data_IF_361466213745
#
_entry.id   IF_361466213745
#
_cell.length_a   1.000
_cell.length_b   1.000
_cell.length_c   1.000
_cell.angle_alpha   90.00
_cell.angle_beta   90.00
_cell.angle_gamma   90.00
#
_symmetry.space_group_name_H-M   'P 1'
#
loop_
_entity.id
_entity.type
_entity.pdbx_description
1 polymer ?
#
# COMPACT_ATOMS: atom_id res chain seq x y z
N UNK A 1 -1.11 -17.70 12.82
CA UNK A 1 -0.48 -16.58 12.91
C UNK A 1 -1.15 -14.83 13.01
N UNK A 2 -1.99 -14.56 13.70
CA UNK A 2 -2.80 -13.38 13.67
C UNK A 2 -1.79 -12.26 12.85
N UNK A 3 -2.73 -12.03 11.47
CA UNK A 3 -2.18 -10.69 10.79
C UNK A 3 -2.45 -9.60 10.59
N UNK A 4 -2.94 -9.56 12.73
CA UNK A 4 -4.08 -8.62 12.73
C UNK A 4 -3.05 -7.31 12.52
N UNK A 5 -1.78 -7.16 12.47
CA UNK A 5 -0.67 -5.73 12.82
C UNK A 5 -0.70 -5.60 11.33
N UNK A 6 -0.72 -5.87 10.33
CA UNK A 6 -0.10 -5.61 9.12
C UNK A 6 -1.26 -4.59 8.15
N UNK A 7 -0.42 -3.17 7.84
CA UNK A 7 -1.31 -2.41 7.25
C UNK A 7 -1.53 -2.75 5.81
N UNK A 8 -1.88 -1.81 5.02
CA UNK A 8 -2.87 -1.94 3.82
C UNK A 8 -1.76 -2.22 3.04
N UNK A 9 -2.16 -3.04 1.78
CA UNK A 9 -1.80 -3.23 0.87
C UNK A 9 -0.90 -2.41 -0.09
N UNK A 10 0.12 -2.49 -0.97
CA UNK A 10 0.84 -1.30 -1.75
C UNK A 10 0.74 -2.43 -3.23
N UNK A 11 1.10 -1.63 -4.07
CA UNK A 11 1.18 -2.34 -5.36
C UNK A 11 2.75 -1.69 -5.92
N UNK A 12 3.71 -2.74 -5.95
CA UNK A 12 4.97 -2.38 -6.44
C UNK A 12 4.94 -1.89 -7.92
N UNK A 13 5.85 -1.14 -8.16
CA UNK A 13 6.10 -0.53 -10.16
C UNK A 13 6.47 -1.94 -10.76
N UNK A 14 7.30 -3.20 -10.50
CA UNK A 14 7.34 -4.64 -10.96
C UNK A 14 6.25 -5.38 -10.71
N UNK A 15 4.65 -4.69 -10.31
CA UNK A 15 3.67 -6.21 -10.22
C UNK A 15 3.77 -6.53 -9.07
N UNK A 16 4.20 -6.62 -8.51
CA UNK A 16 4.21 -7.34 -6.93
C UNK A 16 3.84 -6.43 -5.92
N UNK A 17 3.00 -7.24 -5.26
CA UNK A 17 1.99 -6.90 -4.01
C UNK A 17 2.73 -7.10 -2.30
N UNK A 18 2.94 -5.81 -2.05
CA UNK A 18 3.50 -6.26 -0.18
C UNK A 18 2.38 -5.61 0.71
N UNK A 19 2.44 -5.86 2.00
CA UNK A 19 2.15 -4.45 3.09
C UNK A 19 3.13 -3.96 3.85
N UNK A 20 2.64 -3.09 4.22
CA UNK A 20 3.17 -2.54 5.33
C UNK A 20 3.54 -2.87 6.60
N UNK A 21 4.48 -3.27 7.09
CA UNK A 21 4.92 -4.32 8.07
C UNK A 21 5.12 -3.05 9.51
N UNK A 22 5.51 -2.36 9.26
CA UNK A 22 5.30 -1.48 10.77
C UNK A 22 4.12 -0.70 10.71
N UNK A 23 3.03 -0.83 10.59
CA UNK A 23 1.56 0.05 10.35
C UNK A 23 0.98 0.27 11.33
N UNK A 24 1.28 -1.24 12.36
CA UNK A 24 1.07 -0.82 13.55
C UNK A 24 1.93 -0.04 14.77
N UNK A 25 2.90 -0.06 14.18
CA UNK A 25 3.94 1.29 14.93
C UNK A 25 4.00 2.64 14.64
N UNK A 26 2.58 2.88 13.40
CA UNK A 26 2.61 4.41 12.97
C UNK A 26 1.64 4.87 13.77
N UNK A 27 1.81 5.96 14.48
CA UNK A 27 1.02 6.97 15.09
C UNK A 27 -0.59 6.96 13.98
N UNK A 28 -1.83 7.70 14.45
CA UNK A 28 -2.70 8.26 13.53
C UNK A 28 -2.77 8.71 12.48
N UNK A 29 -1.72 9.96 12.61
CA UNK A 29 -1.64 10.80 11.96
C UNK A 29 -1.02 10.17 10.24
N UNK A 30 0.05 9.46 10.96
CA UNK A 30 0.99 9.00 9.89
C UNK A 30 0.51 7.90 9.10
N UNK A 31 -0.80 6.76 9.77
CA UNK A 31 -1.54 5.84 9.16
C UNK A 31 -2.29 6.49 8.47
N UNK A 32 -3.18 8.27 8.64
CA UNK A 32 -4.25 9.20 7.60
C UNK A 32 -3.40 9.22 6.66
N UNK A 33 -2.24 9.92 6.87
CA UNK A 33 -1.07 10.64 5.23
C UNK A 33 -0.75 9.13 4.57
N UNK A 34 -0.26 8.00 5.42
CA UNK A 34 -0.44 6.88 4.37
C UNK A 34 -1.15 6.42 4.23
N UNK A 35 -2.62 6.09 3.95
CA UNK A 35 -3.78 6.24 3.05
C UNK A 35 -4.08 7.05 2.61
N UNK A 36 -3.95 8.13 2.43
CA UNK A 36 -4.20 9.10 1.25
C UNK A 36 -3.54 9.19 -0.13
N UNK A 37 -2.14 9.09 0.56
CA UNK A 37 -1.03 9.04 -0.59
C UNK A 37 -1.28 7.60 -1.25
N UNK A 38 -1.11 6.55 -0.61
CA UNK A 38 -1.21 4.99 -0.55
C UNK A 38 -2.22 4.57 -1.58
N UNK A 39 -3.09 4.95 -2.15
CA UNK A 39 -4.85 5.11 -2.77
C UNK A 39 -4.22 5.40 -4.16
N UNK A 40 -3.78 6.62 -4.19
CA UNK A 40 -3.21 7.36 -5.40
C UNK A 40 -2.94 6.59 -5.93
N UNK A 41 -1.10 6.29 -5.36
CA UNK A 41 0.14 5.36 -5.74
C UNK A 41 -0.69 4.37 -6.58
N UNK A 42 -1.03 3.43 -5.90
CA UNK A 42 -1.69 1.82 -6.07
C UNK A 42 -3.01 1.87 -7.39
N UNK A 43 -3.31 2.65 -7.46
CA UNK A 43 -4.08 3.89 -8.60
C UNK A 43 -3.65 3.36 -10.07
N UNK A 44 -2.27 4.55 -9.62
CA UNK A 44 -1.33 5.00 -10.76
C UNK A 44 -0.96 3.56 -11.22
N UNK A 45 0.07 2.64 -10.57
CA UNK A 45 0.57 1.89 -10.78
C UNK A 45 -0.11 0.53 -10.95
N UNK A 46 -1.31 0.19 -10.65
CA UNK A 46 -2.04 -0.55 -11.36
C UNK A 46 -2.90 -0.37 -12.74
N UNK A 47 -2.74 1.04 -12.84
CA UNK A 47 -3.29 1.41 -13.99
C UNK A 47 -2.03 1.55 -15.47
N UNK A 48 -0.90 1.86 -14.83
CA UNK A 48 0.51 1.49 -15.53
C UNK A 48 0.33 0.07 -16.47
N UNK A 49 0.02 -0.81 -15.03
CA UNK A 49 0.57 -2.35 -15.24
C UNK A 49 -0.52 -2.75 -16.25
N UNK A 50 -1.94 -2.57 -16.19
CA UNK A 50 -2.54 -2.93 -17.44
C UNK A 50 -2.76 -2.23 -18.48
N UNK A 51 -1.77 -0.93 -19.13
CA UNK A 51 -1.63 -0.36 -20.32
C UNK A 51 -0.58 -1.35 -20.92
N UNK A 52 0.71 -1.69 -19.89
CA UNK A 52 1.59 -2.65 -20.13
C UNK A 52 1.73 -4.09 -20.60
N UNK A 53 0.20 -4.28 -20.16
CA UNK A 53 -0.15 -6.26 -20.75
C UNK A 53 -1.35 -6.14 -22.12
#
# INVERSE_FOLDING_TARGET
>A
VKLDHLGPMVVNKDGTLSRIGNWDQMTEQEKKNTLRILGKRNKQRTSALKEAE
#
